data_IF_798826934275
#
_entry.id   IF_798826934275
#
_cell.length_a   1.000
_cell.length_b   1.000
_cell.length_c   1.000
_cell.angle_alpha   90.00
_cell.angle_beta   90.00
_cell.angle_gamma   90.00
#
_symmetry.space_group_name_H-M   'P 1'
#
loop_
_entity.id
_entity.type
_entity.pdbx_description
1 polymer ?
#
# COMPACT_ATOMS: atom_id res chain seq x y z
N UNK A 1 -5.95 5.85 -24.19
CA UNK A 1 -4.95 5.03 -23.54
C UNK A 1 -4.71 5.95 -22.01
N UNK A 2 -4.27 6.92 -21.87
CA UNK A 2 -4.28 7.55 -20.66
C UNK A 2 -4.98 8.97 -20.70
N UNK A 3 -5.19 9.86 -19.65
CA UNK A 3 -5.93 11.22 -19.42
C UNK A 3 -4.56 12.03 -18.49
N UNK A 4 -4.20 13.27 -19.04
CA UNK A 4 -3.28 14.03 -18.72
C UNK A 4 -4.12 15.60 -17.74
N UNK A 5 -3.99 15.51 -16.65
CA UNK A 5 -4.38 16.76 -16.03
C UNK A 5 -3.59 17.92 -15.95
N UNK A 6 -3.65 18.72 -16.39
CA UNK A 6 -2.89 19.91 -15.86
C UNK A 6 -3.60 20.72 -15.47
N UNK A 7 -2.85 21.93 -14.96
CA UNK A 7 -3.17 23.33 -14.24
C UNK A 7 -4.16 23.16 -12.91
N UNK A 8 -5.03 23.79 -12.82
CA UNK A 8 -6.00 23.79 -11.20
C UNK A 8 -7.70 24.22 -11.69
N UNK A 9 -8.11 23.26 -11.07
CA UNK A 9 -9.76 24.46 -10.90
C UNK A 9 -9.93 25.35 -10.07
N UNK A 10 -10.41 26.10 -10.12
CA UNK A 10 -11.18 27.17 -9.31
C UNK A 10 -11.78 26.59 -7.93
N UNK A 11 -12.61 25.68 -8.13
CA UNK A 11 -13.46 25.09 -7.32
C UNK A 11 -12.83 23.57 -7.78
N UNK A 12 -13.86 23.06 -6.15
CA UNK A 12 -13.72 21.20 -6.40
C UNK A 12 -14.15 20.98 -7.80
N UNK A 13 -13.64 20.02 -8.63
CA UNK A 13 -14.39 19.52 -9.51
C UNK A 13 -14.21 17.97 -9.89
N UNK A 14 -14.87 16.96 -10.10
CA UNK A 14 -14.44 15.64 -10.87
C UNK A 14 -14.93 15.59 -12.79
N UNK A 15 -14.27 14.58 -13.32
CA UNK A 15 -14.12 14.48 -14.55
C UNK A 15 -14.86 13.72 -15.11
N UNK A 16 -16.03 13.38 -15.55
CA UNK A 16 -17.10 12.17 -15.64
C UNK A 16 -16.59 11.91 -17.87
N UNK A 17 -16.45 10.57 -18.12
CA UNK A 17 -15.88 10.38 -18.90
C UNK A 17 -16.81 9.14 -19.42
N UNK A 18 -17.79 9.68 -20.19
CA UNK A 18 -18.73 8.22 -20.61
C UNK A 18 -18.27 7.93 -22.43
N UNK A 19 -18.13 7.28 -22.65
CA UNK A 19 -17.27 6.97 -24.32
C UNK A 19 -16.61 8.00 -24.54
N UNK A 20 -16.68 8.50 -25.84
CA UNK A 20 -16.35 10.27 -26.53
C UNK A 20 -16.87 11.30 -25.67
N UNK A 21 -17.89 11.12 -24.56
CA UNK A 21 -17.78 12.22 -23.84
C UNK A 21 -17.27 12.61 -22.80
N UNK A 22 -16.85 13.92 -22.17
CA UNK A 22 -16.20 14.23 -21.37
C UNK A 22 -16.34 15.73 -20.76
N UNK A 23 -17.14 15.71 -19.45
CA UNK A 23 -17.78 16.71 -18.90
C UNK A 23 -16.47 16.64 -17.66
N UNK A 24 -16.47 18.70 -17.18
CA UNK A 24 -15.92 18.47 -15.94
C UNK A 24 -17.17 19.16 -15.21
N UNK A 25 -17.16 18.43 -14.03
CA UNK A 25 -18.89 18.38 -12.62
C UNK A 25 -17.91 19.20 -11.83
N UNK A 26 -19.46 19.96 -10.91
CA UNK A 26 -18.85 20.59 -10.08
C UNK A 26 -18.65 19.41 -8.57
N UNK A 27 -17.67 18.90 -8.04
CA UNK A 27 -17.36 18.47 -6.67
C UNK A 27 -17.89 19.34 -5.30
N UNK A 28 -18.23 20.01 -5.34
CA UNK A 28 -18.60 21.12 -4.12
C UNK A 28 -19.20 19.62 -2.92
N UNK A 29 -20.83 19.20 -3.28
CA UNK A 29 -20.62 18.45 -2.63
C UNK A 29 -20.52 17.32 -2.33
N UNK A 30 -18.97 16.67 -2.92
CA UNK A 30 -18.43 15.68 -2.32
C UNK A 30 -17.12 15.80 -1.91
N UNK A 31 -16.48 17.50 -2.10
CA UNK A 31 -15.27 17.46 -1.14
C UNK A 31 -15.51 17.59 0.09
N UNK A 32 -14.61 17.18 0.67
CA UNK A 32 -14.88 16.97 2.40
C UNK A 32 -14.88 15.68 2.91
N UNK A 33 -15.88 14.40 1.50
CA UNK A 33 -16.35 13.58 1.99
C UNK A 33 -15.24 12.30 1.77
N UNK A 34 -15.64 11.26 2.48
CA UNK A 34 -14.89 9.82 2.67
C UNK A 34 -15.00 9.13 0.96
N UNK A 35 -14.24 8.68 0.70
CA UNK A 35 -14.24 8.13 -0.78
C UNK A 35 -15.40 7.15 -0.88
N UNK A 36 -15.86 6.40 0.10
CA UNK A 36 -17.25 5.65 0.09
C UNK A 36 -18.24 6.37 -0.35
N UNK A 37 -18.15 7.72 0.34
CA UNK A 37 -19.74 8.45 0.73
C UNK A 37 -19.71 9.01 -1.01
N UNK A 38 -18.39 9.85 -1.03
CA UNK A 38 -18.47 10.23 -2.76
C UNK A 38 -18.69 9.47 -3.58
N UNK A 39 -18.05 8.32 -3.26
CA UNK A 39 -18.56 7.03 -4.66
C UNK A 39 -19.77 6.88 -4.54
N UNK A 40 -20.87 7.10 -3.51
CA UNK A 40 -22.21 6.36 -3.65
C UNK A 40 -22.84 8.02 -4.14
N UNK A 41 -22.65 9.20 -3.76
CA UNK A 41 -22.92 10.47 -4.40
C UNK A 41 -22.77 10.58 -5.67
N UNK A 42 -22.03 10.43 -5.86
CA UNK A 42 -21.07 10.22 -7.75
C UNK A 42 -22.37 8.78 -8.36
N UNK A 43 -22.54 7.67 -7.92
CA UNK A 43 -23.42 6.90 -8.18
C UNK A 43 -24.72 6.97 -8.57
N UNK A 44 -25.30 7.77 -7.36
CA UNK A 44 -26.61 8.35 -7.77
C UNK A 44 -26.87 9.75 -8.33
N UNK A 45 -25.80 10.58 -8.45
CA UNK A 45 -26.16 11.05 -9.42
C UNK A 45 -26.29 10.80 -11.12
N UNK A 46 -25.39 10.11 -11.37
CA UNK A 46 -24.56 9.65 -12.75
C UNK A 46 -26.26 8.70 -12.98
N UNK A 47 -26.68 7.82 -11.79
CA UNK A 47 -27.56 6.89 -12.47
C UNK A 47 -26.88 5.52 -13.00
N UNK A 48 -25.83 5.17 -12.47
CA UNK A 48 -25.15 4.30 -13.14
C UNK A 48 -23.94 3.51 -12.44
N UNK A 49 -24.01 2.46 -11.78
CA UNK A 49 -23.31 1.41 -11.15
C UNK A 49 -22.68 0.80 -11.67
N UNK A 50 -22.18 1.06 -13.04
CA UNK A 50 -21.22 0.71 -14.12
C UNK A 50 -20.08 1.40 -14.39
N UNK A 51 -19.98 2.35 -13.42
CA UNK A 51 -19.24 3.37 -13.49
C UNK A 51 -18.01 2.69 -12.69
N UNK A 52 -16.58 3.27 -12.92
CA UNK A 52 -15.64 3.23 -11.90
C UNK A 52 -14.60 3.97 -11.73
N UNK A 53 -14.85 4.48 -10.45
CA UNK A 53 -14.15 5.79 -9.70
C UNK A 53 -12.46 5.40 -9.37
N UNK A 54 -11.55 6.37 -10.17
CA UNK A 54 -10.72 7.35 -9.53
C UNK A 54 -10.78 8.28 -8.54
N UNK A 55 -10.31 8.54 -7.32
CA UNK A 55 -10.99 9.06 -6.09
C UNK A 55 -10.01 9.63 -5.35
N UNK A 56 -10.11 10.56 -5.02
CA UNK A 56 -9.10 11.21 -3.35
C UNK A 56 -10.36 11.30 -2.22
N UNK A 57 -10.11 11.27 -0.58
CA UNK A 57 -10.62 11.36 0.58
C UNK A 57 -9.86 12.22 0.52
N UNK A 58 -10.15 12.90 2.33
CA UNK A 58 -9.57 14.20 2.74
C UNK A 58 -8.37 13.93 3.17
N UNK A 59 -7.56 13.09 2.91
CA UNK A 59 -5.78 13.58 3.00
C UNK A 59 -5.41 13.79 1.81
N UNK A 60 -5.95 13.40 0.64
CA UNK A 60 -5.24 14.24 -0.86
C UNK A 60 -6.20 15.54 -0.94
N UNK A 61 -7.39 15.98 -0.32
CA UNK A 61 -8.20 17.27 -0.08
C UNK A 61 -7.28 18.05 0.47
N UNK A 62 -6.37 17.80 1.62
CA UNK A 62 -5.60 18.67 2.67
C UNK A 62 -3.81 18.32 2.40
N UNK A 63 -4.03 17.96 1.59
CA UNK A 63 -2.35 17.52 1.08
C UNK A 63 -1.55 16.41 1.71
N UNK A 64 -1.85 15.55 2.38
CA UNK A 64 -1.17 15.07 3.07
C UNK A 64 -0.10 14.24 2.13
N UNK A 65 1.19 14.10 2.22
CA UNK A 65 2.27 13.92 1.37
C UNK A 65 2.36 12.94 1.14
N UNK A 66 1.80 11.76 1.57
CA UNK A 66 1.37 10.03 1.48
C UNK A 66 0.12 10.12 0.77
N UNK A 67 -0.54 11.02 0.26
CA UNK A 67 -2.06 10.66 0.10
C UNK A 67 -1.78 9.99 -1.09
N UNK A 68 -2.99 9.03 -1.32
CA UNK A 68 -2.99 7.99 -2.50
C UNK A 68 -4.41 8.42 -3.34
N UNK A 69 -4.40 7.70 -4.33
CA UNK A 69 -5.67 7.75 -5.87
C UNK A 69 -6.56 6.28 -5.14
N UNK A 70 -7.64 6.38 -5.15
CA UNK A 70 -8.14 5.09 -4.55
C UNK A 70 -9.14 4.79 -5.68
N UNK A 71 -9.25 3.68 -6.23
CA UNK A 71 -9.65 3.11 -7.57
C UNK A 71 -10.72 1.96 -6.82
N UNK A 72 -12.00 2.20 -7.01
CA UNK A 72 -13.12 1.50 -6.67
C UNK A 72 -13.22 1.13 -4.90
N UNK A 73 -12.77 2.27 -3.49
CA UNK A 73 -12.42 1.94 -2.53
C UNK A 73 -11.62 0.77 -2.07
N UNK A 74 -10.45 0.11 -2.83
CA UNK A 74 -9.79 -1.06 -2.55
C UNK A 74 -8.97 -1.26 -3.34
N UNK A 75 -8.50 -0.47 -4.33
CA UNK A 75 -7.46 -0.73 -5.08
C UNK A 75 -6.58 0.98 -5.18
N UNK A 76 -5.73 0.69 -4.76
CA UNK A 76 -4.49 1.93 -4.48
C UNK A 76 -3.54 2.34 -5.38
N UNK A 77 -3.40 3.22 -6.45
CA UNK A 77 -1.95 3.95 -6.28
C UNK A 77 -1.25 4.85 -5.33
N UNK A 78 -0.80 3.48 -4.25
CA UNK A 78 -0.68 3.75 -2.91
C UNK A 78 0.20 4.99 -2.61
N UNK A 79 1.53 5.16 -3.39
CA UNK A 79 2.69 5.99 -2.61
C UNK A 79 3.03 7.27 -3.73
N UNK A 80 4.01 7.55 -2.77
CA UNK A 80 4.50 9.09 -3.61
C UNK A 80 3.72 10.06 -4.15
N UNK A 81 2.70 9.83 -3.06
CA UNK A 81 1.31 11.26 -2.95
C UNK A 81 1.31 11.74 -4.18
N UNK A 82 0.74 10.53 -5.19
CA UNK A 82 -0.27 11.12 -6.05
C UNK A 82 -1.61 11.91 -5.62
N UNK A 83 -1.73 11.44 -5.05
CA UNK A 83 -3.28 11.83 -4.11
C UNK A 83 -3.63 12.99 -3.38
N UNK A 84 -2.37 14.08 -3.01
CA UNK A 84 -2.33 15.19 -2.81
C UNK A 84 -1.90 15.93 -3.91
N UNK A 85 -1.03 15.23 -4.94
CA UNK A 85 -1.00 16.03 -6.49
C UNK A 85 -2.47 16.61 -7.02
N UNK A 86 -3.36 15.65 -6.52
CA UNK A 86 -5.03 15.16 -7.52
C UNK A 86 -5.43 16.51 -6.32
N UNK A 87 -5.67 16.24 -5.47
CA UNK A 87 -6.12 17.29 -4.48
C UNK A 87 -5.68 18.62 -4.37
N UNK A 88 -4.16 18.84 -4.93
CA UNK A 88 -4.05 20.17 -5.54
C UNK A 88 -4.46 21.18 -6.38
N UNK A 89 -5.16 19.79 -7.22
CA UNK A 89 -5.62 20.80 -8.81
C UNK A 89 -6.76 21.09 -8.24
N UNK A 90 -7.64 20.48 -6.94
CA UNK A 90 -8.95 20.69 -6.82
C UNK A 90 -9.97 19.72 -7.22
N UNK A 91 -9.01 18.86 -7.73
CA UNK A 91 -9.48 17.34 -8.46
C UNK A 91 -9.93 16.00 -7.35
N UNK A 92 -11.28 15.96 -7.35
CA UNK A 92 -12.12 14.73 -6.28
C UNK A 92 -12.29 13.86 -6.91
N UNK A 93 -12.26 13.62 -8.58
CA UNK A 93 -12.47 12.19 -8.75
C UNK A 93 -12.23 12.22 -10.28
N UNK A 94 -11.93 11.03 -10.84
CA UNK A 94 -12.33 10.94 -12.27
C UNK A 94 -12.87 9.58 -12.38
N UNK A 95 -14.26 10.09 -13.49
CA UNK A 95 -15.23 8.90 -13.08
C UNK A 95 -15.25 8.14 -14.86
N UNK A 96 -15.34 7.01 -15.20
CA UNK A 96 -15.46 6.39 -16.02
C UNK A 96 -16.24 5.17 -16.61
N UNK A 97 -16.71 5.33 -17.52
CA UNK A 97 -17.75 4.60 -18.39
C UNK A 97 -17.40 4.07 -19.82
N UNK A 98 -17.13 2.86 -20.29
CA UNK A 98 -17.32 2.46 -21.56
C UNK A 98 -17.34 1.34 -22.36
N UNK A 99 -17.97 1.14 -23.36
CA UNK A 99 -18.67 0.24 -23.96
C UNK A 99 -17.73 -0.58 -25.05
N UNK A 100 -16.65 0.03 -25.86
CA UNK A 100 -15.68 -0.19 -26.08
C UNK A 100 -14.61 -1.22 -25.91
N UNK A 101 -14.45 -2.24 -27.17
CA UNK A 101 -13.11 -3.34 -26.54
C UNK A 101 -12.16 -2.98 -27.32
N UNK A 102 -11.29 -3.28 -26.61
CA UNK A 102 -9.60 -2.88 -27.19
C UNK A 102 -9.56 -3.71 -28.16
N UNK A 103 -8.92 -3.60 -29.46
CA UNK A 103 -8.58 -4.24 -30.56
C UNK A 103 -7.42 -5.43 -30.21
N UNK A 104 -7.22 -7.04 -30.27
CA UNK A 104 -5.97 -7.75 -29.86
C UNK A 104 -5.77 -7.69 -31.60
N UNK A 105 -4.46 -8.19 -31.93
CA UNK A 105 -4.07 -8.26 -33.03
C UNK A 105 -4.29 -10.20 -33.31
N UNK A 106 -3.61 -10.45 -32.53
CA UNK A 106 -3.78 -12.13 -32.62
C UNK A 106 -4.66 -13.01 -31.03
N UNK A 107 -6.11 -13.44 -31.67
CA UNK A 107 -7.34 -13.22 -30.64
C UNK A 107 -6.53 -14.71 -29.93
N UNK A 108 -6.24 -15.74 -30.95
CA UNK A 108 -5.95 -17.12 -30.96
C UNK A 108 -4.81 -16.94 -29.80
N UNK A 109 -3.73 -16.54 -29.75
CA UNK A 109 -2.61 -16.51 -29.22
C UNK A 109 -2.56 -16.20 -27.64
N UNK A 110 -3.54 -15.09 -27.78
CA UNK A 110 -4.24 -14.44 -26.21
C UNK A 110 -4.32 -15.62 -25.68
N UNK A 111 -5.41 -16.32 -26.37
CA UNK A 111 -6.20 -17.16 -25.80
C UNK A 111 -5.37 -18.72 -25.02
N UNK A 112 -4.41 -18.64 -25.99
CA UNK A 112 -3.44 -19.86 -26.13
C UNK A 112 -2.47 -19.58 -24.52
N UNK A 113 -2.19 -18.46 -24.27
CA UNK A 113 -1.76 -17.35 -23.30
C UNK A 113 -2.28 -17.44 -22.16
N UNK A 114 -3.67 -16.84 -21.94
CA UNK A 114 -4.13 -17.14 -20.87
C UNK A 114 -4.68 -18.71 -20.72
N UNK A 115 -4.71 -19.84 -21.61
CA UNK A 115 -5.13 -21.22 -20.98
C UNK A 115 -3.83 -21.52 -20.62
N UNK A 116 -2.49 -21.70 -20.97
CA UNK A 116 -1.17 -21.66 -20.70
C UNK A 116 -0.91 -21.38 -19.24
N UNK A 117 -1.66 -20.02 -18.99
CA UNK A 117 -1.14 -19.50 -17.39
C UNK A 117 -2.22 -20.00 -16.72
N UNK A 118 -3.35 -20.32 -17.02
CA UNK A 118 -4.48 -20.82 -16.05
C UNK A 118 -4.41 -22.49 -15.91
N UNK A 119 -3.71 -23.18 -16.41
CA UNK A 119 -3.93 -24.81 -16.22
C UNK A 119 -2.23 -24.99 -16.15
N UNK A 120 -1.13 -24.47 -15.63
CA UNK A 120 0.60 -23.85 -15.51
C UNK A 120 1.08 -23.38 -14.43
N UNK A 121 0.24 -22.48 -13.40
CA UNK A 121 0.63 -21.37 -13.05
C UNK A 121 -0.06 -21.34 -12.00
N UNK A 122 -1.34 -21.11 -12.37
CA UNK A 122 -2.20 -20.83 -11.12
C UNK A 122 -2.41 -21.87 -9.67
N UNK A 123 -1.77 -22.28 -9.84
CA UNK A 123 -1.57 -23.46 -8.45
C UNK A 123 -0.70 -23.32 -7.59
N UNK A 124 -0.08 -22.38 -7.88
CA UNK A 124 0.87 -21.76 -7.38
C UNK A 124 0.92 -20.43 -6.57
N UNK A 125 -0.63 -19.79 -6.73
CA UNK A 125 -1.09 -19.60 -6.23
C UNK A 125 -1.94 -19.27 -5.17
N UNK A 126 -2.07 -20.62 -4.60
CA UNK A 126 -3.20 -21.34 -3.81
C UNK A 126 -3.30 -20.18 -2.67
N UNK A 127 -2.31 -20.33 -2.40
CA UNK A 127 -2.15 -19.35 -0.86
C UNK A 127 -2.55 -17.77 -0.74
N UNK A 128 -2.17 -17.06 -1.68
CA UNK A 128 -2.89 -15.68 -2.13
C UNK A 128 -4.07 -16.02 -2.81
N UNK A 129 -4.70 -17.25 -3.24
CA UNK A 129 -6.37 -17.19 -3.83
C UNK A 129 -7.00 -17.32 -2.23
N UNK A 130 -6.79 -17.75 -1.31
CA UNK A 130 -7.31 -18.56 0.29
C UNK A 130 -7.25 -17.09 0.94
N UNK A 131 -5.79 -16.83 1.18
CA UNK A 131 -5.41 -15.58 2.23
C UNK A 131 -4.60 -14.22 2.08
N UNK A 132 -4.65 -14.27 0.78
CA UNK A 132 -4.05 -12.84 -0.24
C UNK A 132 -2.44 -12.63 0.16
N UNK A 133 -2.22 -11.64 0.38
CA UNK A 133 -0.41 -11.42 0.58
C UNK A 133 -0.37 -11.21 2.33
N UNK A 134 0.43 -12.07 2.65
CA UNK A 134 0.46 -11.67 4.44
C UNK A 134 -0.04 -12.96 5.30
N UNK A 135 -0.80 -13.91 4.49
CA UNK A 135 -1.01 -14.98 5.28
C UNK A 135 -0.24 -16.29 4.74
N UNK A 136 -0.22 -16.92 5.98
CA UNK A 136 1.02 -17.50 6.71
C UNK A 136 2.35 -17.60 6.20
N UNK A 137 2.80 -15.97 6.31
CA UNK A 137 3.98 -15.27 6.59
C UNK A 137 4.67 -14.61 7.33
N UNK A 138 3.52 -14.28 8.38
CA UNK A 138 4.17 -13.21 9.76
C UNK A 138 4.83 -14.11 10.04
N UNK A 139 4.47 -15.36 10.67
CA UNK A 139 5.26 -15.59 11.88
C UNK A 139 6.48 -16.15 11.27
N UNK A 140 6.62 -16.88 10.13
CA UNK A 140 7.87 -16.90 9.16
C UNK A 140 8.74 -15.78 9.01
N UNK A 141 8.54 -14.67 8.65
CA UNK A 141 9.21 -13.33 8.14
C UNK A 141 9.35 -12.73 9.74
N UNK A 142 8.52 -12.86 11.02
CA UNK A 142 9.30 -13.06 11.90
C UNK A 142 10.29 -13.70 13.40
N UNK A 143 10.30 -15.01 12.50
CA UNK A 143 11.46 -15.81 12.65
C UNK A 143 12.43 -16.07 12.15
N UNK A 144 12.92 -15.53 10.80
CA UNK A 144 13.87 -15.18 9.78
C UNK A 144 14.62 -13.95 10.05
N UNK A 145 13.89 -12.78 10.58
CA UNK A 145 14.45 -11.49 10.79
C UNK A 145 13.43 -10.40 9.88
N UNK A 146 12.99 -11.06 8.83
CA UNK A 146 12.28 -10.23 7.29
C UNK A 146 11.28 -9.69 8.13
N UNK A 147 10.27 -9.20 9.49
CA UNK A 147 9.61 -8.90 9.36
C UNK A 147 10.04 -7.88 10.45
N UNK A 148 9.73 -6.25 10.04
CA UNK A 148 10.04 -5.10 10.93
C UNK A 148 8.80 -4.65 11.95
N UNK A 149 9.51 -4.37 13.01
CA UNK A 149 9.07 -4.69 14.52
C UNK A 149 9.64 -3.63 15.29
N UNK A 150 8.47 -2.31 15.91
CA UNK A 150 8.64 -0.92 16.22
C UNK A 150 9.74 -0.12 15.87
N UNK A 151 9.06 0.33 14.93
CA UNK A 151 9.94 1.03 13.60
C UNK A 151 11.67 0.70 13.09
N UNK A 152 11.15 -0.78 12.68
CA UNK A 152 12.89 -1.70 12.69
C UNK A 152 13.65 -1.65 13.98
N UNK A 153 13.56 -1.38 15.25
CA UNK A 153 14.31 -0.54 16.06
C UNK A 153 14.52 -2.80 16.37
N UNK A 154 13.58 -3.48 16.35
CA UNK A 154 13.61 -4.61 16.83
C UNK A 154 14.05 -5.56 15.43
N UNK A 155 14.76 -7.03 15.25
CA UNK A 155 14.14 -7.90 15.16
C UNK A 155 13.36 -9.34 15.86
N UNK A 156 12.57 -9.36 15.30
CA UNK A 156 11.48 -10.67 15.47
C UNK A 156 10.46 -11.05 16.60
N UNK A 157 9.92 -11.33 16.99
CA UNK A 157 8.89 -11.22 17.84
C UNK A 157 8.26 -12.41 17.61
N UNK A 158 7.79 -13.22 18.71
CA UNK A 158 6.95 -14.47 19.46
C UNK A 158 5.03 -13.62 18.84
N UNK A 159 4.51 -13.05 18.75
CA UNK A 159 3.23 -12.31 18.67
C UNK A 159 2.45 -12.56 16.93
N UNK A 160 3.58 -12.24 16.06
CA UNK A 160 3.58 -12.22 14.08
C UNK A 160 2.36 -13.25 13.83
N UNK A 161 1.95 -14.27 15.02
CA UNK A 161 1.00 -15.32 14.34
C UNK A 161 -0.41 -14.68 14.38
N UNK A 162 -0.82 -13.75 15.54
CA UNK A 162 -1.60 -12.99 15.37
C UNK A 162 -2.21 -12.38 14.47
N UNK A 163 -1.05 -11.51 13.83
CA UNK A 163 -1.70 -10.99 12.79
C UNK A 163 -1.59 -11.44 11.52
N UNK A 164 -1.30 -12.91 11.62
CA UNK A 164 -1.81 -13.53 10.26
C UNK A 164 -3.17 -13.64 9.63
N UNK A 165 -3.09 -13.61 8.52
CA UNK A 165 -4.98 -14.13 8.15
C UNK A 165 -5.20 -15.17 7.98
N UNK A 166 -4.17 -15.89 7.62
CA UNK A 166 -4.60 -17.24 7.77
C UNK A 166 -4.77 -18.17 8.67
N UNK A 167 -4.21 -18.24 9.91
CA UNK A 167 -4.50 -17.95 11.20
C UNK A 167 -6.09 -17.83 11.59
N UNK A 168 -5.97 -16.28 11.58
CA UNK A 168 -7.18 -15.42 12.14
C UNK A 168 -8.56 -15.18 11.32
N UNK A 169 -8.51 -15.95 10.15
CA UNK A 169 -9.29 -15.41 9.34
C UNK A 169 -10.87 -15.67 9.79
N UNK A 170 -11.11 -16.59 10.63
CA UNK A 170 -12.26 -16.50 11.02
C UNK A 170 -12.71 -15.02 11.90
N UNK A 171 -11.81 -14.69 12.85
CA UNK A 171 -12.16 -13.44 13.65
C UNK A 171 -12.70 -12.10 12.69
N UNK A 172 -11.25 -12.18 11.71
CA UNK A 172 -12.38 -10.83 10.80
C UNK A 172 -12.43 -11.31 9.58
N UNK A 173 -13.76 -12.44 9.65
CA UNK A 173 -14.92 -13.17 8.59
C UNK A 173 -13.76 -13.10 7.11
N UNK A 174 -12.88 -13.02 7.07
CA UNK A 174 -11.88 -13.00 5.47
C UNK A 174 -12.56 -13.90 4.63
N UNK A 175 -13.07 -12.84 2.91
CA UNK A 175 -13.77 -13.59 2.11
C UNK A 175 -12.53 -12.31 1.14
N UNK A 176 -12.41 -13.37 -0.19
CA UNK A 176 -11.50 -12.77 -1.10
C UNK A 176 -12.28 -12.89 -2.62
N UNK A 177 -11.62 -11.83 -2.96
CA UNK A 177 -11.97 -11.33 -4.41
C UNK A 177 -10.78 -11.23 -5.35
N UNK A 178 -11.44 -10.74 -6.95
CA UNK A 178 -10.54 -10.37 -7.66
C UNK A 178 -10.70 -9.19 -8.58
N UNK A 179 -9.40 -8.54 -8.72
CA UNK A 179 -9.10 -7.72 -9.71
C UNK A 179 -10.11 -7.94 -10.92
N UNK A 180 -10.14 -7.23 -12.37
CA UNK A 180 -10.37 -7.01 -13.01
C UNK A 180 -10.13 -8.56 -14.03
N UNK A 181 -10.79 -9.43 -14.73
CA UNK A 181 -10.14 -10.90 -15.45
C UNK A 181 -9.49 -11.31 -14.66
N UNK A 182 -8.69 -10.97 -13.18
CA UNK A 182 -7.78 -11.46 -12.24
C UNK A 182 -8.29 -13.03 -11.77
N UNK A 183 -7.30 -14.38 -12.66
CA UNK A 183 -7.58 -15.53 -11.68
C UNK A 183 -7.08 -16.00 -10.38
N UNK A 184 -6.15 -14.99 -9.83
CA UNK A 184 -5.27 -15.33 -8.90
C UNK A 184 -5.99 -14.66 -7.49
N UNK A 185 -7.48 -13.99 -7.47
CA UNK A 185 -8.46 -13.94 -6.18
C UNK A 185 -7.76 -13.69 -4.71
N UNK A 186 -6.56 -12.83 -5.25
CA UNK A 186 -5.52 -12.02 -3.95
C UNK A 186 -6.49 -10.91 -2.89
N UNK A 187 -7.80 -10.29 -3.65
CA UNK A 187 -8.08 -9.47 -2.87
C UNK A 187 -9.17 -9.75 -1.28
N UNK A 188 -8.61 -8.99 -0.39
CA UNK A 188 -9.13 -9.41 0.82
C UNK A 188 -10.29 -8.81 0.95
N UNK A 189 -11.53 -9.26 1.36
CA UNK A 189 -12.51 -8.63 1.42
C UNK A 189 -13.16 -8.93 3.54
N UNK A 190 -13.08 -7.59 4.37
CA UNK A 190 -12.90 -8.20 5.67
C UNK A 190 -14.47 -7.27 6.45
N UNK A 191 -14.88 -8.04 6.93
CA UNK A 191 -16.20 -7.53 8.08
C UNK A 191 -15.96 -8.22 9.34
N UNK A 192 -15.78 -6.52 10.46
CA UNK A 192 -15.92 -7.04 11.89
C UNK A 192 -16.87 -5.91 12.26
N UNK A 193 -17.39 -6.84 13.17
CA UNK A 193 -18.65 -6.13 14.15
C UNK A 193 -18.02 -5.56 15.26
N UNK A 194 -17.06 -5.81 16.38
CA UNK A 194 -16.36 -5.78 17.41
C UNK A 194 -15.32 -5.77 17.62
N UNK A 195 -14.17 -5.57 18.49
CA UNK A 195 -14.26 -4.19 18.89
C UNK A 195 -14.17 -2.80 18.18
N UNK A 196 -13.62 -3.19 16.95
CA UNK A 196 -13.41 -2.37 15.39
C UNK A 196 -14.12 -3.09 14.45
N UNK A 197 -15.61 -1.76 14.20
CA UNK A 197 -16.30 -2.18 13.05
C UNK A 197 -15.57 -1.87 11.89
N UNK A 198 -15.81 -3.06 11.07
CA UNK A 198 -15.11 -2.78 9.89
C UNK A 198 -15.75 -2.93 8.61
N UNK A 199 -16.11 -2.38 7.89
CA UNK A 199 -16.86 -1.99 6.53
C UNK A 199 -16.09 -2.86 5.66
N UNK A 200 -16.92 -3.76 5.24
CA UNK A 200 -16.15 -4.93 3.95
C UNK A 200 -15.99 -4.25 2.65
N UNK A 201 -16.68 -2.86 2.00
CA UNK A 201 -16.36 -2.02 1.08
C UNK A 201 -15.05 -1.44 0.69
N UNK A 202 -14.45 -1.69 1.95
CA UNK A 202 -12.90 -1.10 2.34
C UNK A 202 -12.13 -2.49 1.82
N UNK A 203 -11.98 -3.17 1.55
CA UNK A 203 -11.67 -4.20 1.57
C UNK A 203 -10.94 -4.90 2.43
N UNK A 204 -9.56 -5.61 2.63
CA UNK A 204 -8.88 -5.89 4.18
C UNK A 204 -7.48 -5.76 3.79
N UNK A 205 -6.61 -5.45 4.89
CA UNK A 205 -5.03 -5.28 4.88
C UNK A 205 -4.60 -6.06 3.84
N UNK A 206 -3.08 -5.42 3.20
CA UNK A 206 -2.39 -6.27 2.45
C UNK A 206 -0.92 -6.93 3.67
N UNK A 207 0.10 -7.40 3.01
CA UNK A 207 1.03 -7.91 3.67
C UNK A 207 1.47 -6.14 4.37
N UNK A 208 1.30 -5.49 3.61
CA UNK A 208 2.77 -3.60 3.79
C UNK A 208 2.11 -3.31 5.00
N UNK A 209 0.12 -3.06 4.47
CA UNK A 209 -0.49 -2.53 6.17
C UNK A 209 -0.48 -3.46 7.11
N UNK A 210 -0.23 -4.76 6.98
CA UNK A 210 -0.57 -5.99 8.16
C UNK A 210 0.90 -5.19 9.23
N UNK A 211 1.74 -5.47 8.74
CA UNK A 211 3.20 -5.01 9.12
C UNK A 211 3.20 -3.74 9.31
N UNK A 212 3.23 -3.26 8.73
CA UNK A 212 2.89 -1.01 9.11
C UNK A 212 2.52 -0.67 10.33
N UNK A 213 1.12 -1.52 10.61
CA UNK A 213 0.53 -1.06 11.52
C UNK A 213 0.72 -1.82 12.64
N UNK A 214 0.89 -3.43 12.10
CA UNK A 214 0.49 -4.08 13.35
C UNK A 214 2.41 -4.40 13.76
N UNK A 215 3.51 -5.04 13.60
CA UNK A 215 4.62 -5.34 14.06
C UNK A 215 5.14 -3.99 14.15
N UNK A 216 5.20 -3.33 13.11
CA UNK A 216 5.85 -1.87 12.97
C UNK A 216 5.66 -1.06 14.04
N UNK A 217 4.64 -0.72 14.22
CA UNK A 217 4.04 -0.31 16.04
C UNK A 217 3.89 -0.99 16.93
N UNK A 218 4.36 -2.26 17.12
CA UNK A 218 4.54 -2.73 17.90
C UNK A 218 2.49 -3.69 18.45
N UNK A 219 1.70 -3.75 17.42
CA UNK A 219 0.47 -3.85 17.98
C UNK A 219 0.06 -5.20 17.09
N UNK A 220 -0.51 -6.30 17.94
CA UNK A 220 -0.57 -7.32 17.37
C UNK A 220 -2.16 -8.00 17.90
N UNK A 221 -3.01 -6.83 17.47
CA UNK A 221 -4.60 -7.12 17.20
C UNK A 221 -5.00 -6.66 15.65
N UNK A 222 -5.03 -8.01 14.91
CA UNK A 222 -5.60 -7.84 13.65
C UNK A 222 -7.36 -7.04 13.05
N UNK A 223 -7.80 -7.34 14.05
CA UNK A 223 -9.34 -6.18 13.75
C UNK A 223 -8.65 -4.94 13.96
N UNK A 224 -8.19 -4.54 15.15
CA UNK A 224 -7.43 -2.85 15.04
C UNK A 224 -6.77 -2.46 13.35
N UNK A 225 -5.60 -3.71 12.71
CA UNK A 225 -4.86 -3.41 11.84
C UNK A 225 -5.59 -3.37 10.82
N UNK A 226 -7.09 -4.27 10.55
CA UNK A 226 -8.09 -4.06 9.40
C UNK A 226 -8.87 -2.78 9.35
N UNK A 227 -8.82 -2.13 10.94
CA UNK A 227 -9.55 -0.93 11.25
C UNK A 227 -8.99 0.66 10.25
N UNK A 228 -7.31 0.12 10.85
CA UNK A 228 -6.69 0.86 10.46
C UNK A 228 -6.35 1.43 8.69
N UNK A 229 -6.60 -0.26 7.91
CA UNK A 229 -6.67 0.16 6.39
C UNK A 229 -8.20 0.41 6.29
N UNK A 230 -8.77 0.46 6.56
CA UNK A 230 -10.33 0.71 6.01
C UNK A 230 -10.19 2.42 6.37
N UNK A 231 -9.87 2.98 7.51
CA UNK A 231 -9.83 4.38 7.72
C UNK A 231 -8.68 5.20 6.44
N UNK A 232 -7.69 4.48 6.30
CA UNK A 232 -6.41 4.76 4.96
C UNK A 232 -7.25 5.25 4.15
N UNK A 233 -7.94 3.64 3.24
CA UNK A 233 -8.62 3.73 2.28
C UNK A 233 -10.39 4.95 2.49
N UNK A 234 -10.90 4.82 3.76
CA UNK A 234 -11.73 6.41 3.56
C UNK A 234 -10.84 7.78 3.29
N UNK A 235 -9.77 7.62 4.15
CA UNK A 235 -8.98 8.85 3.99
C UNK A 235 -8.17 8.74 2.88
N UNK A 236 -7.98 8.02 2.06
CA UNK A 236 -7.02 8.11 0.66
C UNK A 236 -5.15 8.23 1.23
N UNK A 237 -5.04 7.81 2.25
CA UNK A 237 -3.42 8.15 2.72
C UNK A 237 -2.72 6.74 2.58
N UNK A 238 -1.51 6.34 2.14
CA UNK A 238 -0.63 5.35 1.86
C UNK A 238 -0.60 4.30 3.46
N UNK A 239 -0.98 3.33 3.42
CA UNK A 239 -1.18 2.40 4.56
C UNK A 239 0.88 2.48 5.29
N UNK A 240 1.78 2.22 4.31
CA UNK A 240 2.96 2.37 4.29
C UNK A 240 3.29 3.23 5.18
N UNK A 241 3.71 4.45 4.74
CA UNK A 241 3.77 5.53 5.39
C UNK A 241 2.88 5.89 6.48
N UNK A 242 2.16 5.85 6.38
CA UNK A 242 1.05 6.37 7.61
C UNK A 242 1.69 5.19 8.59
N UNK A 243 1.45 4.16 8.82
CA UNK A 243 1.82 3.40 9.89
C UNK A 243 3.71 3.09 10.02
N UNK A 244 4.37 3.91 9.19
CA UNK A 244 5.95 4.80 9.71
C UNK A 244 5.88 5.57 10.19
N UNK A 245 4.76 6.55 9.98
CA UNK A 245 5.03 8.35 10.65
C UNK A 245 4.24 7.95 11.88
N UNK A 246 2.86 6.83 12.07
CA UNK A 246 3.35 6.52 13.36
C UNK A 246 3.96 5.51 14.38
N UNK A 247 4.72 4.71 13.43
CA UNK A 247 6.18 4.39 14.20
C UNK A 247 7.22 4.56 14.58
N UNK A 248 7.41 5.73 13.82
CA UNK A 248 8.51 6.87 14.24
C UNK A 248 8.04 7.66 15.66
N UNK A 249 6.91 8.25 15.44
CA UNK A 249 6.38 9.23 16.49
C UNK A 249 6.02 8.11 17.61
N UNK A 250 5.88 7.13 17.93
CA UNK A 250 5.52 6.26 19.50
C UNK A 250 7.12 5.82 19.43
N UNK A 251 7.97 5.93 18.57
CA UNK A 251 9.41 5.70 19.10
C UNK A 251 9.91 7.26 20.04
N UNK A 252 9.81 8.68 19.40
CA UNK A 252 9.88 9.93 19.94
C UNK A 252 9.55 9.65 21.09
N UNK A 253 7.71 9.12 20.93
CA UNK A 253 7.39 9.23 22.76
C UNK A 253 8.29 8.76 23.46
N UNK A 254 8.55 6.92 23.19
CA UNK A 254 9.31 6.32 24.02
C UNK A 254 10.81 7.19 24.34
N UNK A 255 11.47 7.57 23.94
CA UNK A 255 12.49 8.29 23.94
C UNK A 255 12.27 9.60 24.47
N UNK A 256 10.87 9.98 25.14
CA UNK A 256 10.82 11.54 25.92
C UNK A 256 11.33 13.00 24.47
N UNK A 257 11.46 12.74 23.43
CA UNK A 257 11.38 13.46 22.64
C UNK A 257 9.42 14.03 21.97
N UNK A 258 8.76 13.29 21.50
CA UNK A 258 7.59 13.92 22.15
C UNK A 258 6.38 13.39 23.47
N UNK A 259 6.13 14.16 24.24
CA UNK A 259 4.84 13.69 25.18
C UNK A 259 3.47 14.25 25.38
N UNK A 260 2.33 13.79 25.95
CA UNK A 260 1.52 13.75 25.93
C UNK A 260 0.71 15.60 25.43
N UNK A 261 1.53 16.32 25.92
CA UNK A 261 1.62 17.73 25.39
C UNK A 261 1.33 17.85 23.82
N UNK A 262 2.37 17.16 22.95
CA UNK A 262 2.44 17.10 21.89
C UNK A 262 1.63 16.74 21.30
N UNK A 263 1.02 15.73 21.75
CA UNK A 263 -0.25 14.46 20.93
C UNK A 263 -1.49 15.09 21.54
N UNK A 264 -1.62 16.08 22.08
CA UNK A 264 -3.21 16.58 22.56
C UNK A 264 -3.60 15.38 23.77
N UNK A 265 -2.73 14.99 24.54
CA UNK A 265 -3.42 13.76 25.67
C UNK A 265 -3.48 12.41 25.08
N UNK A 266 -2.63 11.69 24.23
CA UNK A 266 -2.55 10.56 23.09
C UNK A 266 -1.49 9.90 24.06
N UNK A 267 -1.44 9.12 24.85
CA UNK A 267 0.10 8.02 25.19
C UNK A 267 0.48 7.47 24.08
N UNK A 268 1.31 7.89 22.99
CA UNK A 268 1.53 7.43 21.73
C UNK A 268 2.76 6.32 21.92
N UNK A 269 2.65 5.45 22.77
CA UNK A 269 3.76 4.11 22.99
C UNK A 269 3.48 3.08 22.21
N UNK A 270 4.26 2.44 22.30
CA UNK A 270 4.14 1.14 21.06
C UNK A 270 3.03 0.46 21.73
N UNK A 271 2.47 -0.40 21.03
CA UNK A 271 1.57 -1.43 21.18
C UNK A 271 0.26 -1.17 21.54
N UNK A 272 0.10 0.41 21.70
CA UNK A 272 -1.37 1.10 21.32
C UNK A 272 -1.93 1.86 20.47
N UNK A 273 -3.06 -0.02 20.18
CA UNK A 273 -3.98 0.28 18.73
C UNK A 273 -5.10 2.05 19.01
N UNK A 274 -5.16 2.03 19.99
CA UNK A 274 -6.20 3.12 20.18
C UNK A 274 -5.93 4.38 19.56
N UNK A 275 -4.45 4.59 19.90
CA UNK A 275 -3.48 6.08 19.60
C UNK A 275 -3.12 5.95 17.92
N UNK A 276 -2.66 4.66 17.84
CA UNK A 276 -2.66 4.14 16.23
C UNK A 276 -3.71 4.79 15.53
N UNK A 277 -4.97 4.44 16.01
CA UNK A 277 -6.33 4.82 15.34
C UNK A 277 -6.55 6.14 15.39
N UNK A 278 -6.62 6.58 15.79
CA UNK A 278 -6.58 8.44 16.64
C UNK A 278 -5.46 9.18 15.58
N UNK A 279 -4.22 8.73 15.88
CA UNK A 279 -3.31 9.16 14.74
C UNK A 279 -3.73 9.09 13.29
N UNK A 280 -4.33 8.35 12.65
CA UNK A 280 -4.93 7.81 11.32
C UNK A 280 -5.45 9.06 10.90
N UNK A 281 -6.53 9.43 11.44
CA UNK A 281 -7.59 10.54 11.61
C UNK A 281 -6.97 12.13 11.30
N UNK A 282 -6.10 12.29 12.84
CA UNK A 282 -5.36 13.56 12.62
C UNK A 282 -4.21 13.61 11.34
N UNK A 283 -4.37 12.40 11.11
CA UNK A 283 -2.61 12.58 10.01
C UNK A 283 -4.53 13.12 9.05
N UNK A 284 -4.85 12.60 8.18
CA UNK A 284 -6.05 12.54 7.19
C UNK A 284 -6.57 14.57 7.38
N UNK A 285 -6.25 14.75 8.64
CA UNK A 285 -7.05 15.93 8.87
C UNK A 285 -6.23 17.10 9.25
N UNK A 286 -4.72 16.55 9.02
CA UNK A 286 -3.54 17.65 9.52
C UNK A 286 -4.10 18.50 11.10
N UNK A 287 -4.21 17.46 12.03
CA UNK A 287 -4.76 17.80 13.32
C UNK A 287 -3.26 18.33 14.69
N UNK A 288 -3.04 19.00 14.76
CA UNK A 288 -2.03 19.15 15.99
C UNK A 288 -0.85 17.97 15.79
N UNK A 289 -0.24 17.25 16.09
CA UNK A 289 0.96 16.38 15.30
C UNK A 289 0.79 15.77 14.57
N UNK A 290 -0.53 15.49 14.38
CA UNK A 290 -1.34 14.63 12.38
C UNK A 290 -0.62 15.57 11.24
N UNK A 291 -0.70 17.26 11.50
CA UNK A 291 -0.09 17.95 10.65
C UNK A 291 1.54 17.95 10.40
N UNK A 292 1.90 17.90 11.31
CA UNK A 292 3.67 17.28 11.46
C UNK A 292 3.52 16.15 10.22
N UNK A 293 2.90 15.01 10.81
CA UNK A 293 3.14 13.34 10.58
C UNK A 293 3.13 13.64 8.83
N UNK A 294 1.74 14.29 8.56
CA UNK A 294 1.15 14.19 7.25
C UNK A 294 1.79 15.03 5.92
N UNK A 295 3.61 15.33 6.67
CA UNK A 295 4.31 15.92 5.91
C UNK A 295 5.69 14.32 5.51
N UNK A 296 5.72 13.52 6.20
CA UNK A 296 6.23 12.16 5.98
C UNK A 296 7.16 12.30 6.94
N UNK A 297 8.16 10.92 7.49
CA UNK A 297 9.23 10.77 8.48
C UNK A 297 10.23 12.09 8.02
N UNK A 298 10.54 11.99 7.24
CA UNK A 298 11.95 13.19 6.86
C UNK A 298 11.58 14.82 7.43
N UNK A 299 10.57 15.52 7.03
CA UNK A 299 9.93 16.35 6.99
C UNK A 299 9.51 16.52 8.13
N UNK A 300 9.15 15.48 8.99
CA UNK A 300 8.36 15.64 10.24
C UNK A 300 9.52 15.16 11.43
N UNK A 301 10.76 14.98 11.06
CA UNK A 301 11.61 14.76 11.60
C UNK A 301 12.15 16.50 11.93
N UNK A 302 12.65 16.71 10.94
CA UNK A 302 13.04 18.22 10.86
C UNK A 302 12.67 19.07 11.58
N UNK A 303 11.48 18.82 11.95
CA UNK A 303 9.95 19.58 12.27
C UNK A 303 9.97 19.57 13.94
N UNK A 304 10.29 18.12 14.50
CA UNK A 304 10.31 17.64 15.89
C UNK A 304 11.82 18.09 16.17
N UNK A 305 12.53 17.96 15.93
CA UNK A 305 13.87 18.04 16.01
C UNK A 305 14.32 17.10 16.98
N UNK A 306 15.29 17.87 18.22
CA UNK A 306 16.02 16.97 19.33
C UNK A 306 16.22 15.57 19.30
N UNK A 307 16.94 15.51 17.97
CA UNK A 307 17.28 13.86 17.29
C UNK A 307 16.71 13.21 16.71
N UNK A 308 15.08 13.64 16.83
CA UNK A 308 14.13 12.83 15.90
C UNK A 308 14.36 12.38 14.85
N UNK A 309 15.62 13.03 13.93
CA UNK A 309 16.32 12.49 12.22
C UNK A 309 16.94 10.90 13.13
N UNK A 310 17.48 10.52 13.58
CA UNK A 310 17.90 9.33 14.11
C UNK A 310 16.57 8.12 13.84
N UNK A 311 15.62 8.36 14.05
CA UNK A 311 14.59 7.38 14.19
C UNK A 311 13.62 7.62 12.64
N UNK A 312 13.64 8.42 11.81
CA UNK A 312 13.14 8.49 10.79
C UNK A 312 13.78 7.53 9.56
N UNK A 313 13.28 6.91 9.36
CA UNK A 313 13.72 5.57 8.58
C UNK A 313 12.96 5.63 7.14
N UNK A 314 14.12 6.23 6.25
CA UNK A 314 13.50 6.99 4.70
C UNK A 314 14.79 6.67 3.74
N UNK A 315 14.16 6.20 2.53
CA UNK A 315 15.37 7.10 1.56
C UNK A 315 14.38 8.02 0.68
N UNK A 316 15.25 9.26 0.14
CA UNK A 316 14.83 10.24 -0.60
C UNK A 316 13.69 10.73 -0.44
N UNK A 317 13.49 10.82 1.16
CA UNK A 317 12.18 10.81 1.10
C UNK A 317 10.66 10.09 2.00
N UNK A 318 11.04 8.82 1.35
CA UNK A 318 9.66 7.95 1.25
C UNK A 318 10.17 6.69 2.41
N UNK A 319 9.16 6.86 2.87
CA UNK A 319 9.35 5.49 3.97
C UNK A 319 9.73 4.66 3.65
N UNK A 320 10.42 3.26 4.20
CA UNK A 320 10.47 1.86 3.91
C UNK A 320 9.46 1.19 4.27
N UNK A 321 9.31 -0.23 3.13
CA UNK A 321 8.17 -0.67 2.96
C UNK A 321 8.98 -1.96 4.20
N UNK A 322 7.48 -3.02 4.59
CA UNK A 322 7.84 -4.10 5.25
C UNK A 322 8.32 -5.15 5.08
N UNK A 323 9.98 -4.45 4.54
CA UNK A 323 11.14 -5.85 4.32
C UNK A 323 12.39 -5.53 5.13
N UNK A 324 12.80 -6.26 5.85
CA UNK A 324 14.49 -5.94 6.67
C UNK A 324 15.38 -5.54 5.53
N UNK A 325 15.87 -4.60 5.16
CA UNK A 325 16.93 -3.92 4.62
C UNK A 325 18.69 -4.93 5.11
N UNK A 326 18.56 -4.89 6.50
CA UNK A 326 19.46 -5.96 6.83
C UNK A 326 19.89 -7.48 6.55
N UNK A 327 18.48 -8.16 6.60
CA UNK A 327 18.53 -9.06 6.24
C UNK A 327 18.69 -9.68 4.19
N UNK A 328 17.81 -8.45 3.47
CA UNK A 328 17.69 -8.51 2.60
C UNK A 328 18.76 -7.31 1.84
N UNK A 329 19.92 -8.08 1.32
CA UNK A 329 20.76 -6.43 1.32
C UNK A 329 20.70 -5.96 -0.01
N UNK A 330 20.78 -7.20 -0.65
CA UNK A 330 20.06 -6.67 -2.29
C UNK A 330 18.86 -5.73 -2.57
N UNK A 331 17.75 -6.08 -1.60
CA UNK A 331 16.28 -5.26 -1.49
C UNK A 331 16.78 -3.93 -1.41
N UNK A 332 17.91 -4.16 0.07
CA UNK A 332 18.55 -2.56 0.55
C UNK A 332 19.08 -1.47 -0.39
N UNK A 333 20.25 -2.28 -1.03
CA UNK A 333 20.61 -1.32 -2.67
C UNK A 333 19.93 -1.14 -3.39
N UNK A 334 18.22 -1.46 -3.54
CA UNK A 334 17.34 -1.57 -4.18
C UNK A 334 16.65 -0.24 -3.97
N UNK A 335 16.43 -0.14 -2.83
CA UNK A 335 15.89 0.58 -1.63
C UNK A 335 16.90 2.24 -2.15
N UNK A 336 17.94 2.24 -1.89
CA UNK A 336 18.54 3.46 -2.18
C UNK A 336 18.91 4.05 -3.82
N UNK A 337 18.86 2.99 -4.71
CA UNK A 337 18.78 3.11 -6.07
C UNK A 337 17.31 3.93 -6.57
N UNK A 338 16.30 3.16 -6.25
CA UNK A 338 14.94 3.59 -6.98
C UNK A 338 14.66 4.97 -7.06
N UNK A 339 14.40 5.17 -8.65
CA UNK A 339 13.62 6.52 -8.64
C UNK A 339 12.61 7.05 -7.83
N UNK A 340 11.86 6.48 -6.94
CA UNK A 340 10.80 6.44 -6.49
C UNK A 340 10.62 6.59 -4.60
N UNK A 341 12.28 6.28 -4.74
CA UNK A 341 12.46 6.29 -2.87
C UNK A 341 12.44 4.79 -2.80
N UNK A 342 12.35 4.71 -1.34
CA UNK A 342 12.48 3.25 -0.85
C UNK A 342 10.81 2.53 -0.98
N UNK A 343 11.35 1.60 -2.42
CA UNK A 343 10.10 0.44 -2.66
C UNK A 343 10.50 -0.64 -2.88
N UNK A 344 9.02 -1.94 -2.55
CA UNK A 344 10.05 -2.92 -3.08
C UNK A 344 9.14 -3.80 -4.16
N UNK A 345 8.34 -2.94 -4.82
CA UNK A 345 7.18 -3.75 -6.14
C UNK A 345 7.74 -3.87 -7.29
N UNK A 346 9.13 -2.79 -7.54
CA UNK A 346 10.22 -3.13 -8.35
C UNK A 346 11.24 -3.20 -8.15
N UNK A 347 11.58 -4.29 -7.13
CA UNK A 347 13.05 -4.29 -6.41
C UNK A 347 13.36 -6.11 -6.63
N UNK A 348 14.36 -6.18 -6.41
CA UNK A 348 14.67 -7.96 -6.30
C UNK A 348 14.49 -8.17 -4.65
N UNK A 349 13.47 -8.96 -4.44
CA UNK A 349 13.10 -9.63 -3.24
C UNK A 349 14.91 -10.79 -2.93
N UNK A 350 15.53 -10.63 -1.98
CA UNK A 350 16.77 -11.82 -2.13
C UNK A 350 16.25 -13.06 -1.54
N UNK A 351 15.34 -13.56 -1.38
CA UNK A 351 14.51 -14.66 -0.81
C UNK A 351 14.52 -15.35 -2.24
N UNK A 352 14.41 -14.66 -3.09
CA UNK A 352 13.81 -15.54 -4.62
C UNK A 352 14.77 -15.60 -5.50
N UNK A 353 16.01 -15.70 -5.26
CA UNK A 353 17.07 -16.51 -5.84
C UNK A 353 17.94 -17.04 -4.86
N UNK A 354 18.17 -16.76 -3.45
CA UNK A 354 18.83 -17.58 -2.46
C UNK A 354 18.66 -19.22 -2.28
N UNK A 355 18.14 -20.06 -2.90
CA UNK A 355 18.04 -21.27 -3.60
C UNK A 355 18.02 -21.98 -4.70
N UNK A 356 18.03 -22.99 -4.36
CA UNK A 356 17.81 -23.69 -6.46
C UNK A 356 16.59 -23.68 -7.06
N UNK A 357 15.42 -24.20 -5.53
CA UNK A 357 14.10 -24.07 -5.98
C UNK A 357 13.61 -22.71 -6.65
N UNK A 358 13.73 -21.78 -5.80
CA UNK A 358 13.67 -20.17 -5.99
C UNK A 358 14.20 -19.26 -7.29
N UNK A 359 14.99 -19.79 -7.57
CA UNK A 359 15.77 -19.33 -8.81
C UNK A 359 15.39 -19.18 -9.86
N UNK A 360 14.51 -20.25 -10.47
CA UNK A 360 13.97 -20.98 -11.83
C UNK A 360 13.50 -19.81 -12.57
N UNK A 361 12.86 -18.85 -12.20
CA UNK A 361 12.10 -17.53 -12.68
C UNK A 361 13.71 -16.46 -13.29
N UNK A 362 14.58 -16.87 -12.65
CA UNK A 362 15.94 -15.93 -13.23
C UNK A 362 16.43 -16.53 -13.81
N UNK A 363 16.75 -18.23 -14.14
CA UNK A 363 17.64 -18.47 -14.84
C UNK A 363 17.45 -18.09 -16.52
N UNK A 364 16.31 -17.86 -16.87
CA UNK A 364 15.87 -16.85 -18.49
C UNK A 364 16.64 -15.52 -18.22
N UNK A 365 17.11 -14.74 -17.15
CA UNK A 365 17.98 -13.94 -17.23
C UNK A 365 19.85 -14.16 -16.87
N UNK A 366 20.00 -15.61 -17.21
CA UNK A 366 21.19 -15.60 -17.32
C UNK A 366 21.62 -15.89 -15.83
N UNK A 367 20.79 -15.92 -14.85
CA UNK A 367 21.31 -15.78 -13.15
C UNK A 367 21.11 -17.44 -12.42
N UNK A 368 21.86 -18.71 -12.76
CA UNK A 368 21.91 -20.01 -13.07
C UNK A 368 21.99 -20.96 -11.29
N UNK A 369 23.22 -19.67 -10.77
CA UNK A 369 23.46 -19.89 -9.32
C UNK A 369 22.59 -19.22 -8.48
N UNK A 370 22.16 -20.11 -6.98
CA UNK A 370 21.85 -19.44 -5.88
C UNK A 370 22.59 -18.49 -5.58
N UNK A 371 22.42 -16.85 -5.11
CA UNK A 371 23.18 -16.18 -4.36
C UNK A 371 22.62 -15.62 -3.03
N UNK A 372 23.69 -15.71 -2.18
CA UNK A 372 23.28 -15.80 -0.59
C UNK A 372 22.41 -14.15 -0.40
N UNK A 373 21.92 -14.42 0.86
CA UNK A 373 21.22 -12.95 1.11
C UNK A 373 22.38 -11.50 1.39
N UNK A 374 23.23 -11.61 2.40
CA UNK A 374 24.17 -10.79 2.20
C UNK A 374 25.19 -10.69 1.08
N UNK A 375 24.72 -11.10 0.10
CA UNK A 375 26.14 -11.06 -1.54
C UNK A 375 25.43 -10.10 -1.66
N UNK A 376 26.56 -8.86 -1.79
CA UNK A 376 26.56 -7.16 -2.75
C UNK A 376 27.73 -7.71 -3.79
N UNK A 377 27.90 -8.48 -4.59
CA UNK A 377 28.84 -8.86 -5.62
C UNK A 377 28.15 -8.29 -6.95
N UNK A 378 29.12 -7.83 -8.10
CA UNK A 378 28.66 -7.63 -9.49
C UNK A 378 27.73 -8.84 -9.58
N UNK A 379 27.66 -9.90 -9.25
CA UNK A 379 26.34 -10.97 -9.66
C UNK A 379 25.10 -10.79 -9.02
N UNK A 380 24.81 -10.00 -7.48
CA UNK A 380 23.60 -9.43 -6.88
C UNK A 380 23.30 -8.14 -7.63
N UNK A 381 24.06 -7.55 -8.23
CA UNK A 381 24.25 -6.02 -8.66
C UNK A 381 23.26 -6.21 -10.26
N UNK A 382 24.17 -7.54 -10.56
CA UNK A 382 23.45 -7.91 -12.58
C UNK A 382 22.04 -8.49 -12.06
N UNK A 383 21.43 -8.92 -10.91
CA UNK A 383 20.48 -9.83 -10.42
C UNK A 383 19.45 -8.33 -10.17
N UNK A 384 19.97 -7.97 -9.52
CA UNK A 384 19.23 -6.94 -8.88
C UNK A 384 18.38 -5.89 -10.21
N UNK A 385 19.87 -5.43 -11.24
CA UNK A 385 19.19 -4.32 -12.19
C UNK A 385 18.38 -5.67 -13.10
N UNK A 386 18.76 -7.20 -13.38
CA UNK A 386 17.79 -7.29 -14.58
C UNK A 386 16.48 -7.18 -13.89
N UNK A 387 16.03 -8.00 -12.40
CA UNK A 387 14.73 -7.59 -12.05
C UNK A 387 14.05 -5.98 -12.18
N UNK A 388 14.77 -5.48 -11.83
CA UNK A 388 13.91 -4.11 -11.29
C UNK A 388 13.37 -3.73 -13.25
N UNK A 389 14.27 -3.84 -13.94
CA UNK A 389 13.85 -3.70 -15.53
C UNK A 389 12.69 -4.67 -16.31
N UNK A 390 13.01 -6.00 -15.50
CA UNK A 390 11.60 -6.82 -15.66
C UNK A 390 10.18 -6.32 -15.10
N UNK A 391 10.29 -5.92 -13.84
CA UNK A 391 9.10 -4.98 -12.91
C UNK A 391 9.11 -3.65 -14.02
N UNK A 392 10.07 -3.14 -14.59
CA UNK A 392 9.49 -1.83 -15.07
C UNK A 392 8.71 -2.05 -16.50
N UNK A 393 8.78 -3.04 -17.23
CA UNK A 393 8.67 -3.66 -18.16
C UNK A 393 7.04 -3.95 -18.14
N UNK A 394 6.70 -4.99 -16.88
CA UNK A 394 4.91 -5.02 -16.52
C UNK A 394 4.70 -4.09 -16.20
N UNK A 395 4.97 -3.34 -15.36
CA UNK A 395 4.74 -1.48 -15.12
C UNK A 395 3.75 -1.11 -16.55
N UNK A 396 4.94 -1.20 -17.22
CA UNK A 396 4.51 -0.15 -18.42
C UNK A 396 3.39 -1.11 -19.36
N UNK A 397 3.47 -2.37 -19.45
CA UNK A 397 2.44 -3.04 -19.88
C UNK A 397 1.06 -3.07 -19.17
N UNK A 398 0.89 -2.48 -17.45
CA UNK A 398 -0.16 -2.32 -17.53
C UNK A 398 -0.15 -3.99 -16.63
N UNK A 399 0.47 -4.65 -16.58
CA UNK A 399 0.14 -5.75 -15.55
C UNK A 399 0.45 -6.21 -14.17
N UNK A 400 -0.46 -7.10 -13.58
CA UNK A 400 -0.10 -7.02 -12.06
C UNK A 400 1.00 -7.92 -11.67
N UNK A 401 1.78 -7.38 -10.67
CA UNK A 401 3.38 -8.26 -10.58
C UNK A 401 3.04 -9.76 -10.24
N UNK A 402 1.81 -10.03 -9.82
CA UNK A 402 2.05 -11.65 -9.58
C UNK A 402 1.45 -12.88 -10.66
N UNK A 403 1.61 -11.97 -12.28
CA UNK A 403 1.40 -12.65 -13.59
C UNK A 403 2.69 -12.35 -14.34
#
# INVERSE_FOLDING_TARGET
>A
DAIIIEGKAKSPIFIWIKNENVEIRDASLIWGKTTGEAQQIIKNELDDKLVHISQIGPGGEHLVRYACVINDLRSAAGRTGMGAVMGSKNLKAVVVRGNKRPKVANKEKLRELRDSFSNNYLKNYKEYYSYGTGGGVMEMFATIGNLPTRNFKAGGTNRAKTLDPKINKEEINLKMETCFACPIKCKKVVQIKEPWVVDPIYGGPEYETIAAFGSNCGIYDLKAVCKANELCNKYSIDTISTGMNISFAMECFENNILNESDTGGIVLKFGNSQAMIQMIEKIAKREGLGDILAEGVKRAAEKIQNGAQEFAIHVKGQELPMHEPRFKQGLGLGYTISPTGAEHMHNLHDTAIASKGSIANFNTFGILTPLQLDDLSAKKVRALIYQMNWCALGNALVMCYFV
#
